data_IF_509839819913
#
_entry.id   IF_509839819913
#
_cell.length_a   1.000
_cell.length_b   1.000
_cell.length_c   1.000
_cell.angle_alpha   90.00
_cell.angle_beta   90.00
_cell.angle_gamma   90.00
#
_symmetry.space_group_name_H-M   'P 1'
#
loop_
_entity.id
_entity.type
_entity.pdbx_description
1 polymer ?
#
# COMPACT_ATOMS: atom_id res chain seq x y z
N UNK A 1 12.08 9.99 29.82
CA UNK A 1 12.12 10.58 28.90
C UNK A 1 10.60 11.25 28.87
N UNK A 2 11.10 13.00 28.55
CA UNK A 2 10.11 13.83 28.46
C UNK A 2 9.58 13.67 27.70
N UNK A 3 7.68 14.03 27.82
CA UNK A 3 7.05 13.50 26.64
C UNK A 3 7.27 14.04 25.23
N UNK A 4 7.73 15.71 25.15
CA UNK A 4 8.54 16.19 24.22
C UNK A 4 9.84 16.25 23.76
N UNK A 5 10.23 15.17 23.81
CA UNK A 5 11.80 14.88 23.48
C UNK A 5 11.98 13.35 23.42
N UNK A 6 12.34 13.41 22.10
CA UNK A 6 12.85 11.54 22.26
C UNK A 6 14.90 12.35 21.44
N UNK A 7 15.20 10.74 22.63
CA UNK A 7 16.70 10.45 21.58
C UNK A 7 16.95 9.34 22.12
N UNK A 8 17.55 9.17 21.19
CA UNK A 8 18.24 8.10 20.35
C UNK A 8 19.30 8.10 19.61
N UNK A 9 20.92 7.62 20.24
CA UNK A 9 21.81 7.87 19.96
C UNK A 9 22.16 9.00 19.53
N UNK A 10 22.86 9.09 18.60
CA UNK A 10 23.00 10.73 17.93
C UNK A 10 21.60 11.71 17.36
N UNK A 11 20.32 11.07 17.48
CA UNK A 11 18.99 11.85 17.02
C UNK A 11 18.91 12.32 18.38
N UNK A 12 17.90 13.27 18.32
CA UNK A 12 17.28 13.81 19.17
C UNK A 12 16.32 14.80 18.92
N UNK A 13 15.11 14.72 19.11
CA UNK A 13 14.10 14.90 18.58
C UNK A 13 13.17 16.06 19.66
N UNK A 14 12.90 17.36 19.60
CA UNK A 14 11.94 17.98 20.40
C UNK A 14 10.50 18.33 19.48
N UNK A 15 9.85 17.81 19.89
CA UNK A 15 8.29 17.43 19.56
C UNK A 15 7.39 19.09 19.64
N UNK A 16 7.90 19.53 20.41
CA UNK A 16 7.15 20.94 21.18
C UNK A 16 7.79 21.88 19.69
N UNK A 17 8.99 22.09 19.97
CA UNK A 17 9.73 22.83 18.90
C UNK A 17 9.61 22.35 17.38
N UNK A 18 9.09 21.67 17.09
CA UNK A 18 9.32 20.52 15.60
C UNK A 18 10.55 20.58 15.09
N UNK A 19 11.87 20.00 15.80
CA UNK A 19 13.27 20.12 15.66
C UNK A 19 13.37 18.50 15.66
N UNK A 20 14.12 18.58 14.47
CA UNK A 20 14.87 16.86 14.42
C UNK A 20 16.61 17.47 14.44
N UNK A 21 17.48 17.04 15.22
CA UNK A 21 18.27 16.97 14.85
C UNK A 21 19.70 15.37 15.08
N UNK A 22 20.01 15.65 14.11
CA UNK A 22 21.48 14.32 13.78
C UNK A 22 22.55 14.94 14.20
N UNK A 23 23.62 14.18 15.12
CA UNK A 23 24.62 14.79 15.31
C UNK A 23 24.76 15.96 15.37
N UNK A 24 24.09 17.03 15.77
CA UNK A 24 23.32 18.02 16.95
C UNK A 24 23.28 19.08 15.68
N UNK A 25 23.24 18.59 14.18
CA UNK A 25 23.25 18.90 12.86
C UNK A 25 21.02 19.02 13.09
N UNK A 26 20.86 20.15 12.69
CA UNK A 26 19.00 20.18 11.98
C UNK A 26 18.79 19.73 10.96
N UNK A 27 17.78 18.40 10.90
CA UNK A 27 17.54 17.60 9.80
C UNK A 27 16.12 18.23 9.50
N UNK A 28 15.80 18.59 8.47
CA UNK A 28 14.06 18.83 7.90
C UNK A 28 13.64 17.60 8.07
N UNK A 29 12.28 17.87 8.75
CA UNK A 29 11.41 16.67 8.60
C UNK A 29 10.16 16.75 8.02
N UNK A 30 9.03 16.26 7.61
CA UNK A 30 7.83 16.93 7.38
C UNK A 30 6.92 16.81 8.81
N UNK A 31 6.33 17.91 8.77
CA UNK A 31 5.37 18.10 10.72
C UNK A 31 4.64 17.07 10.45
N UNK A 32 4.05 15.94 9.46
CA UNK A 32 2.98 15.16 9.64
C UNK A 32 3.57 13.58 10.05
N UNK A 33 5.18 13.55 9.08
CA UNK A 33 6.04 12.32 9.74
C UNK A 33 6.50 12.73 11.32
N UNK A 34 6.63 14.23 11.58
CA UNK A 34 7.10 14.11 12.84
C UNK A 34 5.77 13.90 14.06
N UNK A 35 4.36 14.80 13.29
CA UNK A 35 3.55 13.84 14.17
C UNK A 35 3.05 12.36 14.51
N UNK A 36 3.26 11.72 13.45
CA UNK A 36 3.42 10.13 13.30
C UNK A 36 4.25 9.84 14.30
N UNK A 37 5.74 10.20 14.39
CA UNK A 37 6.70 9.69 14.77
C UNK A 37 6.55 9.78 16.60
N UNK A 38 5.87 11.19 16.86
CA UNK A 38 5.60 11.58 17.98
C UNK A 38 4.13 10.80 18.28
N UNK A 39 3.23 10.28 18.03
CA UNK A 39 2.18 9.52 18.52
C UNK A 39 2.96 7.38 18.48
N UNK A 40 4.05 7.25 18.10
CA UNK A 40 4.79 5.85 17.77
C UNK A 40 5.76 6.34 19.17
N UNK A 41 6.12 6.95 19.68
CA UNK A 41 7.27 7.13 20.69
C UNK A 41 5.83 7.46 22.15
N UNK A 42 4.57 7.88 21.93
CA UNK A 42 3.51 7.94 23.21
C UNK A 42 3.39 6.17 23.20
N UNK A 43 3.21 5.53 22.26
CA UNK A 43 3.06 4.32 21.99
C UNK A 43 4.28 3.45 21.95
N UNK A 44 5.66 3.86 22.25
CA UNK A 44 6.36 3.15 21.98
C UNK A 44 6.92 1.47 22.71
N UNK A 45 6.58 0.19 21.63
CA UNK A 45 6.80 -1.05 22.08
C UNK A 45 5.59 -1.52 22.06
N UNK A 46 4.00 -0.44 21.81
CA UNK A 46 3.17 -0.92 21.12
C UNK A 46 2.67 -1.04 20.19
N UNK A 47 1.60 -1.65 18.99
CA UNK A 47 1.49 -1.22 18.00
C UNK A 47 0.15 0.01 17.84
N UNK A 48 0.33 0.84 17.21
CA UNK A 48 -0.80 1.58 16.59
C UNK A 48 -1.39 1.51 15.45
N UNK A 49 -2.16 1.20 15.03
CA UNK A 49 -3.50 0.97 14.13
C UNK A 49 -3.27 1.96 12.95
N UNK A 50 -3.32 1.62 12.12
CA UNK A 50 -3.49 2.76 10.56
C UNK A 50 -4.63 3.77 11.02
N UNK A 51 -6.14 3.26 11.58
CA UNK A 51 -7.17 4.29 12.18
C UNK A 51 -7.07 5.06 13.12
N UNK A 52 -5.84 4.63 14.11
CA UNK A 52 -5.42 5.30 14.99
C UNK A 52 -4.80 6.29 14.73
N UNK A 53 -3.70 6.23 13.88
CA UNK A 53 -2.92 7.45 12.87
C UNK A 53 -4.09 8.59 12.40
N UNK A 54 -4.74 7.58 11.81
CA UNK A 54 -5.89 8.75 11.01
C UNK A 54 -6.31 9.79 12.07
N UNK A 55 -6.94 9.01 13.23
CA UNK A 55 -7.98 9.90 13.80
C UNK A 55 -7.28 10.47 15.01
N UNK A 56 -5.67 10.30 15.33
CA UNK A 56 -4.59 11.54 16.23
C UNK A 56 -4.20 12.53 15.47
N UNK A 57 -3.11 12.28 14.06
CA UNK A 57 -2.56 13.35 13.08
C UNK A 57 -3.47 13.69 12.10
N UNK A 58 -4.37 12.93 11.34
CA UNK A 58 -5.30 13.38 10.63
C UNK A 58 -6.96 13.73 10.75
N UNK A 59 -7.23 14.23 11.98
CA UNK A 59 -8.43 14.45 12.23
C UNK A 59 -9.03 15.33 11.61
N UNK A 60 -9.12 16.54 11.07
CA UNK A 60 -9.61 17.07 10.47
C UNK A 60 -9.80 17.16 8.93
N UNK A 61 -9.22 16.03 8.56
CA UNK A 61 -8.93 15.88 6.60
C UNK A 61 -9.15 14.23 6.62
N UNK A 62 -9.95 14.54 5.63
CA UNK A 62 -10.22 13.38 4.76
C UNK A 62 -9.09 12.84 3.99
N UNK A 63 -8.27 11.68 4.29
CA UNK A 63 -7.03 11.36 4.34
C UNK A 63 -7.17 10.11 4.27
N UNK A 64 -6.65 9.15 2.77
CA UNK A 64 -6.78 7.99 2.87
C UNK A 64 -5.51 7.29 3.95
N UNK A 65 -6.10 6.23 3.98
CA UNK A 65 -4.74 5.77 5.07
C UNK A 65 -3.63 5.25 4.46
N UNK A 66 -3.12 5.22 3.44
CA UNK A 66 -2.08 5.32 2.49
C UNK A 66 -1.10 6.45 2.93
N UNK A 67 -1.95 7.46 3.43
CA UNK A 67 -0.99 8.58 4.09
C UNK A 67 0.38 8.28 5.55
N UNK A 68 -0.39 7.50 5.86
CA UNK A 68 0.00 6.95 6.87
C UNK A 68 1.61 6.03 6.65
N UNK A 69 1.43 5.14 5.39
CA UNK A 69 2.43 4.56 5.44
C UNK A 69 3.30 5.33 4.48
N UNK A 70 2.93 6.70 3.88
CA UNK A 70 4.03 7.52 3.19
C UNK A 70 5.12 8.32 4.46
N UNK A 71 3.79 8.88 5.21
CA UNK A 71 4.37 9.01 6.62
C UNK A 71 5.82 8.42 6.86
N UNK A 72 5.47 6.66 7.02
CA UNK A 72 6.20 6.06 7.62
C UNK A 72 7.66 6.10 7.02
N UNK A 73 7.63 5.92 5.18
CA UNK A 73 8.48 6.17 4.63
C UNK A 73 9.13 6.87 4.44
N UNK A 74 8.65 8.14 4.92
CA UNK A 74 9.67 9.36 4.93
C UNK A 74 10.22 9.29 6.25
N UNK A 75 9.39 8.52 7.07
CA UNK A 75 10.72 8.71 9.07
C UNK A 75 11.61 7.73 8.73
N UNK A 76 11.86 6.36 7.61
CA UNK A 76 12.46 5.49 8.06
C UNK A 76 13.58 6.34 6.59
N UNK A 77 12.96 6.85 5.99
CA UNK A 77 14.42 7.80 5.08
C UNK A 77 15.35 8.48 5.99
N UNK A 78 15.05 9.47 6.45
CA UNK A 78 15.36 10.51 7.09
C UNK A 78 16.11 9.54 8.51
N UNK A 79 15.43 8.70 9.06
CA UNK A 79 16.37 7.81 10.03
C UNK A 79 17.60 6.95 9.37
N UNK A 80 17.62 6.63 8.13
CA UNK A 80 18.71 6.09 7.61
C UNK A 80 19.57 7.44 7.10
N UNK A 81 19.34 8.26 6.10
CA UNK A 81 20.19 9.12 6.03
C UNK A 81 21.28 9.79 7.50
N UNK A 82 20.11 9.80 8.38
CA UNK A 82 20.73 9.92 9.90
C UNK A 82 21.39 8.90 10.50
N UNK A 83 21.75 7.79 9.70
CA UNK A 83 22.39 6.58 10.30
C UNK A 83 21.78 5.73 11.06
N UNK A 84 20.87 4.97 11.34
CA UNK A 84 20.01 4.84 12.43
C UNK A 84 19.23 3.70 11.20
N UNK A 85 19.27 2.49 11.93
CA UNK A 85 18.29 1.39 11.13
C UNK A 85 17.20 1.07 10.86
N UNK A 86 16.73 0.99 9.91
CA UNK A 86 15.34 1.11 9.27
C UNK A 86 14.24 -0.08 10.50
N UNK A 87 15.50 -0.87 11.26
CA UNK A 87 14.40 -1.90 12.06
C UNK A 87 13.59 -1.00 13.16
N UNK A 88 13.96 0.20 13.17
CA UNK A 88 13.40 1.41 14.53
C UNK A 88 12.11 1.32 14.65
N UNK A 89 11.40 0.90 13.59
CA UNK A 89 10.06 0.96 13.02
C UNK A 89 9.36 -0.13 12.70
N UNK A 90 9.01 -0.89 13.21
CA UNK A 90 8.58 -1.98 13.11
C UNK A 90 6.99 -2.31 12.21
N UNK A 91 6.74 -2.81 10.77
CA UNK A 91 5.55 -3.49 10.25
C UNK A 91 5.25 -4.08 11.22
N UNK A 92 3.56 -4.26 11.57
CA UNK A 92 2.88 -5.35 12.03
C UNK A 92 2.28 -5.64 10.75
N UNK A 93 1.90 -6.51 9.93
CA UNK A 93 1.05 -7.09 9.14
C UNK A 93 -0.35 -7.13 9.39
N UNK A 94 -0.95 -6.32 8.72
CA UNK A 94 -2.82 -5.68 8.97
C UNK A 94 -3.01 -5.29 10.05
N UNK A 95 -2.21 -5.04 10.81
CA UNK A 95 -2.39 -4.30 12.13
C UNK A 95 -1.86 -2.96 12.30
N UNK A 96 -0.70 -2.56 12.05
CA UNK A 96 -0.17 -1.42 11.78
C UNK A 96 1.09 -1.24 12.18
N UNK A 97 2.02 -0.42 12.77
CA UNK A 97 3.08 -0.36 13.33
C UNK A 97 3.60 0.24 14.49
N UNK A 98 4.69 -0.28 14.82
CA UNK A 98 5.44 -0.42 15.91
C UNK A 98 6.37 0.11 16.15
N UNK A 99 7.51 1.60 17.07
CA UNK A 99 8.72 1.69 17.43
C UNK A 99 9.20 0.89 18.41
N UNK A 100 9.96 0.26 18.21
CA UNK A 100 11.32 -0.37 18.83
C UNK A 100 12.50 -0.30 19.54
N UNK A 101 12.32 0.91 20.79
CA UNK A 101 13.55 1.86 20.91
C UNK A 101 14.37 0.65 21.25
N UNK A 102 15.74 0.95 21.40
CA UNK A 102 16.74 0.49 21.33
C UNK A 102 17.28 0.32 22.69
N UNK A 103 16.87 -0.61 23.89
CA UNK A 103 17.22 -0.66 25.54
C UNK A 103 18.82 -0.20 24.72
N UNK A 104 19.11 1.29 26.30
CA UNK A 104 20.53 1.32 26.13
C UNK A 104 21.04 0.07 27.27
N UNK A 105 21.81 -0.40 26.33
CA UNK A 105 23.18 -1.57 26.98
C UNK A 105 23.18 -1.21 28.58
N UNK A 106 22.52 -1.87 29.07
CA UNK A 106 23.03 -1.47 30.84
C UNK A 106 24.47 -2.07 30.42
N UNK A 107 25.53 -1.35 31.03
CA UNK A 107 27.05 -1.69 30.79
C UNK A 107 27.21 -3.26 31.73
N UNK A 108 28.40 -4.10 31.49
CA UNK A 108 28.69 -5.13 32.77
C UNK A 108 28.75 -4.68 33.86
N UNK A 109 27.63 -5.52 34.92
CA UNK A 109 27.76 -5.54 36.48
C UNK A 109 29.19 -6.67 36.49
N UNK A 110 30.10 -5.75 37.27
CA UNK A 110 31.23 -6.17 37.77
C UNK A 110 31.56 -6.48 39.08
N UNK A 111 30.94 -7.89 39.41
CA UNK A 111 31.55 -8.27 40.76
C UNK A 111 31.58 -8.24 41.99
N UNK A 112 30.73 -8.73 43.34
CA UNK A 112 31.05 -8.78 44.30
C UNK A 112 30.09 -10.47 44.48
N UNK A 113 31.05 -11.32 45.57
CA UNK A 113 30.34 -12.82 45.84
C UNK A 113 29.42 -12.91 47.15
N UNK A 114 28.41 -13.69 46.95
CA UNK A 114 27.49 -14.67 47.81
C UNK A 114 27.38 -14.13 49.37
N UNK A 115 26.67 -14.73 49.89
CA UNK A 115 25.04 -15.94 49.34
C UNK A 115 24.24 -16.02 50.21
N UNK A 116 23.19 -16.59 49.80
CA UNK A 116 22.07 -17.29 50.79
C UNK A 116 20.63 -16.86 50.97
N UNK A 117 19.92 -18.08 50.78
CA UNK A 117 18.64 -17.98 50.86
C UNK A 117 17.52 -16.41 50.69
N UNK A 118 16.41 -16.50 49.42
CA UNK A 118 15.09 -17.07 49.38
C UNK A 118 13.90 -17.54 48.85
N UNK A 119 13.71 -18.71 48.47
CA UNK A 119 12.68 -19.34 47.72
C UNK A 119 11.42 -18.66 47.52
N UNK A 120 11.37 -18.35 45.85
CA UNK A 120 10.47 -18.55 45.40
C UNK A 120 10.42 -19.12 43.83
N UNK A 121 9.55 -20.07 43.69
CA UNK A 121 9.30 -21.10 42.83
C UNK A 121 8.41 -20.24 41.44
N UNK A 122 9.63 -20.38 40.27
CA UNK A 122 9.19 -19.79 39.00
C UNK A 122 9.08 -21.06 38.00
N UNK A 123 7.72 -21.04 37.67
CA UNK A 123 7.41 -22.45 36.74
C UNK A 123 8.03 -21.92 35.58
N UNK A 124 8.74 -23.21 34.54
CA UNK A 124 9.56 -22.67 33.90
C UNK A 124 8.37 -22.24 32.08
N UNK A 125 9.29 -21.75 31.65
CA UNK A 125 8.88 -20.65 30.55
C UNK A 125 8.75 -21.71 28.75
N UNK A 126 8.73 -23.13 29.27
CA UNK A 126 9.54 -23.95 28.09
C UNK A 126 8.16 -24.16 27.45
N UNK A 127 7.18 -24.34 28.23
CA UNK A 127 5.77 -24.86 28.02
C UNK A 127 4.87 -23.77 27.04
N UNK A 128 5.38 -22.34 27.18
CA UNK A 128 4.55 -21.52 26.77
C UNK A 128 5.46 -21.26 25.02
N UNK A 129 6.84 -21.72 25.05
CA UNK A 129 6.80 -21.50 22.78
C UNK A 129 6.10 -22.70 22.26
N UNK A 130 6.24 -23.69 23.15
CA UNK A 130 5.46 -25.10 22.33
C UNK A 130 4.12 -24.54 22.16
N UNK A 131 3.00 -24.74 22.47
CA UNK A 131 2.21 -23.80 22.92
C UNK A 131 1.69 -22.67 21.74
N UNK A 132 2.64 -22.10 21.87
CA UNK A 132 2.25 -21.17 20.49
C UNK A 132 2.79 -21.70 19.08
N UNK A 133 3.93 -22.24 19.30
CA UNK A 133 4.18 -23.48 18.04
C UNK A 133 2.77 -24.30 17.55
N UNK A 134 2.01 -24.68 18.50
CA UNK A 134 1.20 -26.10 18.35
C UNK A 134 0.19 -24.84 18.13
N UNK A 135 0.02 -23.62 18.71
CA UNK A 135 -1.33 -22.96 17.80
C UNK A 135 -1.20 -22.18 16.62
N UNK A 136 0.63 -22.21 16.26
CA UNK A 136 0.47 -21.41 14.68
C UNK A 136 -0.01 -22.34 14.17
N UNK A 137 1.09 -23.89 14.50
CA UNK A 137 1.06 -25.18 13.22
C UNK A 137 -1.09 -25.60 13.52
N UNK A 138 -1.55 -25.22 14.35
CA UNK A 138 -2.45 -25.45 14.03
C UNK A 138 -4.03 -24.44 13.06
N UNK A 139 -3.51 -22.84 13.49
CA UNK A 139 -4.31 -22.18 12.82
C UNK A 139 -3.49 -22.38 11.50
N UNK A 140 -2.16 -22.53 11.12
CA UNK A 140 -1.90 -23.03 9.74
C UNK A 140 -2.77 -24.26 9.23
N UNK A 141 -2.90 -25.19 9.71
CA UNK A 141 -3.91 -26.35 9.06
C UNK A 141 -5.17 -26.08 9.70
N UNK A 142 -5.70 -25.27 9.73
CA UNK A 142 -6.71 -24.43 9.50
C UNK A 142 -7.54 -23.76 8.48
N UNK A 143 -6.12 -22.64 8.04
CA UNK A 143 -5.81 -21.82 7.36
C UNK A 143 -5.70 -22.53 5.86
N UNK A 144 -4.83 -23.79 5.52
CA UNK A 144 -5.08 -24.69 4.56
C UNK A 144 -6.21 -25.30 4.75
N UNK A 145 -7.04 -25.92 5.66
CA UNK A 145 -8.45 -26.54 5.22
C UNK A 145 -9.55 -25.57 4.54
N UNK A 146 -9.14 -24.36 5.48
CA UNK A 146 -10.15 -23.10 4.16
C UNK A 146 -10.02 -22.80 2.75
N UNK A 147 -9.00 -23.47 2.41
CA UNK A 147 -8.35 -23.62 0.86
C UNK A 147 -8.61 -24.51 0.25
N UNK A 148 -9.94 -25.14 0.11
CA UNK A 148 -10.54 -25.76 -0.74
C UNK A 148 -10.74 -24.83 -1.75
N UNK A 149 -10.72 -25.13 -2.82
CA UNK A 149 -11.74 -24.13 -4.04
C UNK A 149 -12.74 -24.92 -4.26
N UNK A 150 -13.61 -23.59 -3.78
CA UNK A 150 -14.78 -24.22 -4.48
C UNK A 150 -15.13 -24.21 -5.67
N UNK A 151 -15.29 -25.06 -6.08
CA UNK A 151 -15.48 -24.97 -7.95
C UNK A 151 -16.75 -24.21 -7.69
N UNK A 152 -16.97 -22.72 -8.35
CA UNK A 152 -17.74 -22.24 -8.44
C UNK A 152 -18.92 -22.74 -10.16
N UNK A 153 -19.77 -23.34 -9.55
CA UNK A 153 -20.74 -23.96 -11.28
C UNK A 153 -21.56 -22.80 -11.04
N UNK A 154 -21.75 -21.80 -12.38
CA UNK A 154 -22.09 -21.51 -12.39
C UNK A 154 -24.06 -21.21 -13.08
N UNK A 155 -24.27 -22.83 -13.68
CA UNK A 155 -25.74 -23.08 -14.04
C UNK A 155 -26.83 -22.65 -13.06
N UNK A 156 -27.15 -21.47 -12.29
CA UNK A 156 -28.50 -21.29 -11.51
C UNK A 156 -28.76 -20.02 -11.34
N UNK A 157 -28.77 -19.47 -12.39
CA UNK A 157 -29.18 -17.84 -12.17
C UNK A 157 -30.84 -17.65 -12.98
N UNK A 158 -31.71 -17.74 -12.60
CA UNK A 158 -33.33 -17.67 -13.25
C UNK A 158 -33.40 -16.49 -13.43
N UNK A 159 -34.28 -16.39 -14.94
CA UNK A 159 -34.92 -15.41 -15.66
C UNK A 159 -36.03 -14.57 -14.91
N UNK A 160 -35.36 -13.40 -14.56
CA UNK A 160 -36.19 -12.31 -14.82
C UNK A 160 -36.15 -10.86 -15.01
N UNK A 161 -36.52 -10.65 -16.56
CA UNK A 161 -36.21 -9.41 -17.42
C UNK A 161 -35.40 -8.56 -17.09
N UNK A 162 -34.21 -9.15 -18.01
CA UNK A 162 -32.97 -8.26 -18.56
C UNK A 162 -33.19 -8.15 -20.00
N UNK A 163 -33.61 -7.12 -20.41
CA UNK A 163 -33.05 -6.44 -22.01
C UNK A 163 -31.91 -6.90 -22.41
N UNK A 164 -32.14 -8.07 -23.67
CA UNK A 164 -31.19 -8.41 -24.37
C UNK A 164 -29.64 -7.84 -24.90
N UNK A 165 -28.69 -8.02 -24.25
CA UNK A 165 -27.64 -7.59 -24.20
C UNK A 165 -26.56 -7.36 -25.31
N UNK A 166 -25.77 -6.73 -26.01
CA UNK A 166 -25.23 -6.22 -27.07
C UNK A 166 -24.42 -7.85 -27.19
N UNK A 167 -23.66 -8.17 -28.47
CA UNK A 167 -22.88 -9.32 -29.21
C UNK A 167 -21.68 -9.22 -28.46
N UNK A 168 -20.96 -8.72 -27.47
CA UNK A 168 -20.34 -8.88 -27.08
C UNK A 168 -20.29 -9.72 -25.85
N UNK A 169 -20.31 -10.67 -25.61
CA UNK A 169 -20.14 -11.40 -24.78
C UNK A 169 -19.10 -11.47 -23.74
N UNK A 170 -17.94 -10.72 -23.48
CA UNK A 170 -16.77 -10.58 -23.32
C UNK A 170 -16.28 -9.19 -22.87
N UNK A 171 -15.98 -9.28 -21.46
CA UNK A 171 -15.42 -8.06 -20.61
C UNK A 171 -13.93 -8.09 -21.06
N UNK A 172 -13.30 -6.92 -21.20
CA UNK A 172 -12.19 -6.54 -21.15
C UNK A 172 -12.05 -5.45 -19.98
N UNK A 173 -10.86 -5.32 -19.15
CA UNK A 173 -10.64 -4.62 -18.36
C UNK A 173 -9.12 -4.50 -18.61
N UNK A 174 -8.79 -3.28 -18.95
CA UNK A 174 -7.43 -2.57 -19.12
C UNK A 174 -6.97 -2.02 -17.73
N UNK A 175 -6.32 -2.06 -17.28
CA UNK A 175 -5.38 -1.72 -16.10
C UNK A 175 -4.64 -1.20 -16.10
N UNK A 176 -4.04 0.01 -15.54
CA UNK A 176 -2.67 0.59 -15.85
C UNK A 176 -2.50 1.98 -14.47
N UNK A 177 -1.14 1.75 -14.14
CA UNK A 177 -0.86 2.98 -13.00
C UNK A 177 -1.09 4.16 -13.59
N UNK A 178 -1.32 4.93 -12.90
CA UNK A 178 -1.25 6.70 -12.74
C UNK A 178 0.54 6.72 -13.45
N UNK A 179 0.59 7.94 -14.27
CA UNK A 179 2.05 8.15 -14.72
C UNK A 179 2.54 8.91 -13.38
N UNK A 180 4.00 9.28 -13.56
CA UNK A 180 5.10 10.02 -13.00
C UNK A 180 4.82 11.27 -12.84
N UNK A 181 4.86 11.20 -11.46
CA UNK A 181 4.43 12.61 -10.10
C UNK A 181 5.48 13.32 -10.02
N UNK A 182 5.30 14.79 -9.88
CA UNK A 182 6.37 15.73 -9.19
C UNK A 182 7.18 15.16 -8.28
N UNK A 183 6.33 15.52 -7.22
CA UNK A 183 6.75 15.76 -5.38
C UNK A 183 6.51 14.50 -5.09
N UNK A 184 6.80 13.52 -4.66
CA UNK A 184 7.30 12.16 -3.55
C UNK A 184 6.82 12.71 -2.15
N UNK A 185 7.22 14.07 -1.75
CA UNK A 185 7.13 14.46 -0.20
C UNK A 185 5.47 15.07 -0.39
N UNK A 186 4.53 15.39 -1.51
CA UNK A 186 3.75 16.07 -1.31
C UNK A 186 2.54 14.47 -0.87
N UNK A 187 1.73 15.05 -0.11
CA UNK A 187 0.73 14.19 0.45
C UNK A 187 -0.45 13.50 -0.74
N UNK A 188 -0.84 14.42 -1.69
CA UNK A 188 -1.17 14.44 -2.89
C UNK A 188 -0.41 14.82 -4.41
N UNK A 189 0.75 14.60 -4.84
CA UNK A 189 1.19 15.52 -5.92
C UNK A 189 0.07 14.89 -7.10
N UNK A 190 0.28 16.19 -8.29
CA UNK A 190 0.18 16.12 -9.09
C UNK A 190 0.94 15.44 -10.30
N UNK A 191 0.58 15.22 -11.74
CA UNK A 191 1.57 14.34 -12.30
C UNK A 191 2.79 15.67 -12.61
N UNK A 192 4.26 15.08 -13.13
CA UNK A 192 5.56 15.89 -13.57
C UNK A 192 5.16 16.22 -15.08
N UNK A 193 5.95 17.09 -15.72
CA UNK A 193 5.98 17.00 -16.94
C UNK A 193 6.35 15.88 -17.79
N UNK A 194 6.60 14.98 -17.74
CA UNK A 194 7.34 13.53 -17.64
C UNK A 194 5.71 12.69 -17.66
N UNK A 195 5.33 12.82 -16.49
CA UNK A 195 4.22 12.09 -16.63
C UNK A 195 2.98 12.07 -17.54
N UNK A 196 2.92 13.69 -17.40
CA UNK A 196 2.05 14.41 -18.36
C UNK A 196 2.11 13.84 -19.71
N UNK A 197 3.44 13.98 -20.01
CA UNK A 197 4.04 13.03 -21.46
C UNK A 197 3.46 11.66 -21.98
N UNK A 198 3.79 11.19 -20.64
CA UNK A 198 3.96 9.41 -20.60
C UNK A 198 2.31 9.18 -20.94
N UNK A 199 1.30 9.90 -20.30
CA UNK A 199 -0.54 9.93 -20.03
C UNK A 199 -0.74 10.63 -21.43
N UNK A 200 -0.09 11.22 -22.29
CA UNK A 200 -0.79 11.30 -23.57
C UNK A 200 0.44 10.41 -24.41
N UNK A 201 1.03 9.54 -24.23
CA UNK A 201 1.64 8.66 -25.01
C UNK A 201 0.68 7.39 -24.49
N UNK A 202 0.09 6.90 -23.58
CA UNK A 202 -0.77 5.96 -23.10
C UNK A 202 -1.88 6.04 -24.35
N UNK A 203 -2.39 7.81 -24.41
CA UNK A 203 -3.54 7.97 -24.71
C UNK A 203 -3.59 7.93 -26.49
N UNK A 204 -2.16 7.68 -27.10
CA UNK A 204 -1.94 7.46 -28.56
C UNK A 204 -1.57 5.75 -28.50
N UNK A 205 -1.38 4.69 -27.81
CA UNK A 205 -1.46 3.69 -27.45
C UNK A 205 -2.67 2.78 -27.56
N UNK A 206 -3.94 3.53 -26.66
CA UNK A 206 -5.23 3.21 -26.43
C UNK A 206 -5.92 3.89 -27.35
N UNK A 207 -5.81 4.46 -28.71
CA UNK A 207 -6.55 5.09 -29.22
C UNK A 207 -7.74 4.82 -29.99
N UNK A 208 -7.27 3.71 -30.32
CA UNK A 208 -8.49 2.83 -30.96
C UNK A 208 -9.26 1.95 -30.18
N UNK A 209 -8.63 1.80 -29.07
CA UNK A 209 -9.06 1.15 -27.73
C UNK A 209 -11.21 2.24 -27.10
N UNK A 210 -11.90 1.80 -27.68
CA UNK A 210 -13.12 2.49 -27.27
C UNK A 210 -13.69 1.82 -25.58
N UNK A 211 -13.64 2.62 -24.87
CA UNK A 211 -13.91 2.33 -23.28
C UNK A 211 -15.62 2.83 -23.29
N UNK A 212 -15.81 1.84 -22.28
CA UNK A 212 -17.68 2.45 -22.10
C UNK A 212 -17.29 3.40 -20.52
N UNK A 213 -16.27 3.12 -20.14
CA UNK A 213 -16.43 3.65 -18.44
C UNK A 213 -14.88 3.88 -18.11
N UNK A 214 -14.64 4.50 -17.27
CA UNK A 214 -13.15 5.10 -16.81
C UNK A 214 -13.44 5.60 -15.20
N UNK A 215 -12.49 4.32 -14.54
CA UNK A 215 -12.22 4.13 -13.12
C UNK A 215 -11.10 4.40 -12.92
N UNK A 216 -11.11 5.39 -11.54
CA UNK A 216 -9.77 6.11 -11.02
C UNK A 216 -10.09 5.70 -9.34
N UNK A 217 -9.03 6.27 -8.54
CA UNK A 217 -9.49 6.73 -7.27
C UNK A 217 -9.59 8.92 -7.87
N UNK A 218 -9.08 9.15 -6.28
CA UNK A 218 -9.87 10.57 -6.21
C UNK A 218 -8.39 10.73 -6.09
N UNK A 219 -6.90 10.76 -6.18
CA UNK A 219 -5.86 10.96 -5.92
C UNK A 219 -5.38 11.80 -7.12
N UNK A 220 -4.98 13.09 -6.95
CA UNK A 220 -4.81 14.21 -8.17
C UNK A 220 -3.57 14.04 -9.47
N UNK A 221 -2.85 13.08 -8.99
CA UNK A 221 -2.40 12.15 -10.24
C UNK A 221 -3.13 11.17 -10.92
N UNK A 222 -4.06 10.25 -10.37
CA UNK A 222 -4.89 9.39 -10.76
C UNK A 222 -5.96 10.32 -11.82
N UNK A 223 -6.56 11.22 -11.21
CA UNK A 223 -7.59 11.86 -11.62
C UNK A 223 -6.80 12.86 -12.75
N UNK A 224 -5.54 13.32 -12.98
CA UNK A 224 -4.98 13.80 -14.38
C UNK A 224 -4.75 13.00 -15.27
N UNK A 225 -4.63 11.56 -15.14
CA UNK A 225 -3.92 10.74 -15.86
C UNK A 225 -5.08 10.22 -16.48
N UNK A 226 -6.52 10.19 -16.09
CA UNK A 226 -7.52 9.62 -16.24
C UNK A 226 -8.14 10.45 -17.11
N UNK A 227 -7.97 11.99 -16.69
CA UNK A 227 -8.66 13.26 -17.92
C UNK A 227 -8.18 13.15 -18.53
N UNK A 228 -6.74 12.88 -19.00
CA UNK A 228 -5.97 12.71 -20.28
C UNK A 228 -6.15 11.54 -21.34
N UNK A 229 -6.53 10.94 -20.33
CA UNK A 229 -7.36 9.52 -21.38
C UNK A 229 -8.39 9.30 -21.85
N UNK A 230 -9.13 10.46 -20.74
CA UNK A 230 -11.01 10.19 -21.15
C UNK A 230 -11.10 11.53 -22.48
N UNK A 231 -10.29 12.52 -22.63
CA UNK A 231 -10.19 13.30 -23.22
C UNK A 231 -11.06 13.56 -24.58
N UNK A 232 -10.89 12.35 -25.32
CA UNK A 232 -11.43 12.66 -26.37
C UNK A 232 -12.61 11.63 -26.79
N UNK A 233 -12.85 10.54 -25.47
CA UNK A 233 -14.71 10.06 -26.13
C UNK A 233 -15.62 11.28 -24.90
N UNK A 234 -14.84 11.73 -24.29
CA UNK A 234 -15.83 12.37 -23.18
C UNK A 234 -16.35 12.06 -22.09
N UNK A 235 -16.09 10.72 -21.62
CA UNK A 235 -16.86 9.81 -20.59
C UNK A 235 -16.15 10.36 -19.69
N UNK A 236 -17.09 10.44 -18.30
CA UNK A 236 -17.13 10.79 -17.02
C UNK A 236 -16.39 9.68 -16.07
N UNK A 237 -15.66 10.38 -15.13
CA UNK A 237 -14.57 9.65 -14.05
C UNK A 237 -15.61 8.90 -13.36
N UNK A 238 -15.50 7.68 -13.01
CA UNK A 238 -16.01 6.89 -12.19
C UNK A 238 -14.82 6.47 -11.16
N UNK A 239 -15.05 7.14 -9.59
CA UNK A 239 -14.64 6.56 -8.53
C UNK A 239 -14.39 5.37 -7.82
N UNK A 240 -13.55 5.12 -7.36
CA UNK A 240 -13.42 3.59 -6.35
C UNK A 240 -12.08 3.65 -5.61
N UNK A 241 -12.54 3.25 -4.33
CA UNK A 241 -11.36 2.95 -3.11
C UNK A 241 -10.79 1.79 -3.04
N UNK A 242 -9.29 1.26 -3.37
CA UNK A 242 -8.96 0.30 -3.63
C UNK A 242 -9.19 -0.72 -2.57
N UNK A 243 -9.04 0.02 -1.11
CA UNK A 243 -9.14 -1.02 -0.04
C UNK A 243 -10.58 -1.68 0.38
N UNK A 244 -11.30 -0.85 0.06
CA UNK A 244 -12.88 -1.58 -0.41
C UNK A 244 -13.23 -1.80 -1.60
N UNK A 245 -12.51 -2.03 -2.18
CA UNK A 245 -12.62 -2.49 -3.49
C UNK A 245 -13.49 -4.08 -3.76
N UNK A 246 -14.77 -4.15 -3.90
CA UNK A 246 -15.58 -5.85 -4.56
C UNK A 246 -15.12 -5.96 -5.67
N UNK A 247 -14.43 -6.91 -5.58
CA UNK A 247 -14.78 -7.80 -7.00
C UNK A 247 -15.53 -7.94 -7.47
N UNK A 248 -16.50 -8.52 -6.97
CA UNK A 248 -17.53 -9.40 -7.46
C UNK A 248 -18.92 -8.42 -7.92
N UNK A 249 -18.90 -7.62 -6.74
CA UNK A 249 -20.02 -6.21 -7.14
C UNK A 249 -19.47 -5.04 -8.77
N UNK A 250 -18.02 -5.08 -8.28
CA UNK A 250 -17.52 -4.45 -9.82
C UNK A 250 -17.52 -5.56 -10.81
N UNK A 251 -17.35 -6.59 -11.21
CA UNK A 251 -17.78 -7.26 -12.33
C UNK A 251 -19.09 -7.05 -12.63
N UNK A 252 -19.92 -7.45 -11.49
CA UNK A 252 -21.56 -7.82 -12.24
C UNK A 252 -22.04 -6.15 -12.55
N UNK A 253 -21.02 -5.10 -12.47
CA UNK A 253 -21.52 -3.86 -12.73
C UNK A 253 -21.16 -3.65 -13.93
N UNK A 254 -19.87 -4.44 -14.58
CA UNK A 254 -19.18 -4.41 -15.85
C UNK A 254 -19.67 -5.31 -17.42
N UNK A 255 -19.78 -6.32 -16.81
CA UNK A 255 -20.12 -7.81 -17.10
C UNK A 255 -20.22 -6.78 -18.81
N UNK A 256 -19.27 -7.36 -19.99
CA UNK A 256 -19.97 -6.86 -21.63
C UNK A 256 -19.03 -5.53 -21.92
N UNK A 257 -18.55 -4.89 -21.13
CA UNK A 257 -18.00 -3.95 -20.93
C UNK A 257 -16.67 -3.90 -21.71
N UNK A 258 -15.93 -2.70 -22.05
CA UNK A 258 -14.25 -2.72 -22.10
C UNK A 258 -14.18 -1.05 -21.37
N UNK A 259 -13.57 -1.50 -19.89
CA UNK A 259 -13.51 -0.21 -19.31
C UNK A 259 -12.00 -0.10 -19.07
N UNK A 260 -11.76 1.21 -18.50
CA UNK A 260 -10.30 1.09 -18.13
C UNK A 260 -10.33 1.48 -16.52
N UNK A 261 -9.01 1.02 -16.03
CA UNK A 261 -9.08 0.96 -14.29
C UNK A 261 -7.62 1.80 -14.16
N UNK A 262 -7.56 2.96 -13.48
CA UNK A 262 -6.49 3.95 -13.07
C UNK A 262 -5.97 3.17 -11.92
N UNK A 263 -4.87 2.86 -11.55
CA UNK A 263 -4.54 2.35 -10.00
C UNK A 263 -3.32 2.79 -9.26
N UNK A 264 -2.97 2.13 -8.57
CA UNK A 264 -1.35 2.73 -7.74
C UNK A 264 -0.45 1.16 -7.98
N UNK A 265 0.83 1.14 -7.57
CA UNK A 265 2.04 0.55 -8.01
C UNK A 265 1.34 -0.67 -7.05
N UNK A 266 0.65 -0.23 -5.87
CA UNK A 266 0.83 -1.18 -4.52
C UNK A 266 -0.30 -1.87 -4.51
N UNK A 267 -1.26 -1.68 -5.19
CA UNK A 267 -2.65 -1.81 -4.98
C UNK A 267 -3.33 -2.50 -6.16
N UNK A 268 -2.75 -2.30 -7.63
CA UNK A 268 -2.60 -3.01 -8.71
C UNK A 268 -2.92 -4.49 -8.68
N UNK A 269 -1.41 -5.23 -8.58
CA UNK A 269 -1.22 -6.62 -8.30
C UNK A 269 -2.13 -7.28 -7.69
N UNK A 270 -2.36 -6.79 -6.29
CA UNK A 270 -3.70 -7.52 -5.41
C UNK A 270 -4.78 -7.73 -6.13
N UNK A 271 -5.49 -6.36 -6.62
CA UNK A 271 -6.60 -6.46 -7.65
C UNK A 271 -6.70 -7.27 -8.74
N UNK A 272 -5.67 -7.14 -9.32
CA UNK A 272 -5.71 -8.28 -10.66
C UNK A 272 -5.68 -9.15 -9.91
N UNK A 273 -4.55 -9.74 -9.14
CA UNK A 273 -5.09 -11.17 -8.22
C UNK A 273 -6.14 -11.85 -7.79
N UNK A 274 -6.58 -10.73 -7.23
CA UNK A 274 -8.54 -10.80 -6.85
C UNK A 274 -9.34 -10.74 -8.23
N UNK A 275 -9.42 -10.28 -9.03
CA UNK A 275 -10.18 -10.56 -10.38
C UNK A 275 -9.75 -11.89 -11.20
N UNK A 276 -8.35 -12.01 -11.30
CA UNK A 276 -8.29 -13.33 -11.91
C UNK A 276 -8.37 -15.08 -10.72
N UNK A 277 -8.73 -14.41 -9.24
CA UNK A 277 -8.73 -15.71 -8.81
C UNK A 277 -7.88 -16.53 -8.39
N UNK A 278 -6.44 -15.71 -8.74
CA UNK A 278 -5.51 -16.41 -8.50
C UNK A 278 -4.34 -15.77 -8.11
N UNK A 279 -3.08 -16.09 -7.28
CA UNK A 279 -1.77 -15.11 -6.87
C UNK A 279 -0.91 -15.55 -7.99
N UNK A 280 -0.86 -14.48 -8.87
CA UNK A 280 0.46 -14.21 -10.22
C UNK A 280 0.94 -13.65 -10.40
N UNK A 281 0.43 -11.88 -9.78
CA UNK A 281 1.27 -11.04 -10.02
C UNK A 281 1.79 -10.51 -9.05
N UNK A 282 2.92 -10.45 -8.81
CA UNK A 282 3.72 -9.99 -7.35
C UNK A 282 3.84 -8.53 -7.32
N UNK A 283 4.07 -7.63 -6.08
CA UNK A 283 4.25 -6.21 -5.59
C UNK A 283 4.82 -5.76 -6.99
N UNK A 284 4.64 -4.73 -7.57
CA UNK A 284 5.27 -3.60 -8.42
C UNK A 284 5.92 -2.64 -7.86
N UNK A 285 7.26 -2.70 -8.30
CA UNK A 285 7.51 -0.96 -8.25
C UNK A 285 7.02 0.19 -8.29
N UNK A 286 7.63 1.06 -7.44
CA UNK A 286 6.58 2.75 -7.69
C UNK A 286 7.20 3.36 -8.84
N UNK A 287 8.57 2.89 -9.08
CA UNK A 287 9.17 3.59 -10.52
C UNK A 287 8.71 2.66 -11.81
N UNK A 288 7.46 2.07 -11.69
CA UNK A 288 7.13 1.06 -12.69
C UNK A 288 5.86 2.04 -13.14
N UNK A 289 5.94 2.49 -14.79
CA UNK A 289 5.40 3.32 -15.43
C UNK A 289 4.97 2.57 -16.63
N UNK A 290 5.36 1.85 -16.78
CA UNK A 290 5.21 1.01 -19.21
C UNK A 290 4.48 -0.63 -18.89
N UNK A 291 3.60 -0.38 -17.81
CA UNK A 291 2.77 -2.18 -17.68
C UNK A 291 1.25 -1.47 -18.18
N UNK A 292 1.08 -2.29 -18.79
CA UNK A 292 -0.50 -2.39 -19.11
C UNK A 292 -1.12 -3.60 -18.88
N UNK A 293 -1.95 -3.91 -18.18
CA UNK A 293 -2.33 -5.46 -17.90
C UNK A 293 -3.79 -5.23 -18.41
N UNK A 294 -4.28 -6.88 -19.31
CA UNK A 294 -5.65 -7.15 -19.85
C UNK A 294 -6.10 -7.88 -19.03
N UNK A 295 -7.31 -7.96 -18.43
CA UNK A 295 -8.18 -8.73 -18.42
C UNK A 295 -9.39 -9.03 -19.28
N UNK A 296 -9.21 -10.02 -19.70
CA UNK A 296 -10.40 -10.57 -20.67
C UNK A 296 -11.14 -11.77 -19.91
N UNK A 297 -12.83 -11.66 -19.37
CA UNK A 297 -13.76 -12.12 -19.18
C UNK A 297 -14.63 -12.70 -19.98
N UNK A 298 -14.60 -13.86 -20.23
CA UNK A 298 -15.66 -14.45 -21.28
C UNK A 298 -16.70 -14.71 -20.81
N UNK A 299 -18.15 -15.08 -21.32
CA UNK A 299 -19.46 -15.64 -20.85
C UNK A 299 -19.33 -16.30 -19.80
N UNK A 300 -18.39 -17.38 -20.13
CA UNK A 300 -18.49 -18.63 -19.35
C UNK A 300 -17.75 -18.21 -17.76
N UNK A 301 -16.84 -16.90 -18.07
CA UNK A 301 -16.09 -17.21 -16.66
C UNK A 301 -14.53 -17.20 -17.01
N UNK A 302 -14.36 -18.16 -18.25
CA UNK A 302 -13.14 -17.88 -18.42
C UNK A 302 -12.14 -16.84 -18.49
N UNK A 303 -11.50 -16.24 -17.32
CA UNK A 303 -10.28 -15.41 -17.55
C UNK A 303 -9.23 -15.85 -18.37
N UNK A 304 -8.72 -14.53 -18.70
CA UNK A 304 -7.06 -14.54 -19.48
C UNK A 304 -6.58 -13.20 -19.09
N UNK A 305 -5.48 -13.32 -18.51
CA UNK A 305 -5.15 -12.00 -18.00
C UNK A 305 -3.36 -12.12 -18.43
N UNK A 306 -3.42 -10.99 -19.43
CA UNK A 306 -1.73 -10.45 -20.01
C UNK A 306 -1.27 -9.46 -19.72
N UNK A 307 -0.41 -9.38 -19.80
CA UNK A 307 0.48 -7.71 -18.57
C UNK A 307 1.67 -7.46 -19.90
N UNK A 308 1.53 -6.39 -20.33
CA UNK A 308 2.16 -5.75 -21.31
C UNK A 308 3.30 -4.46 -20.97
N UNK A 309 4.38 -4.66 -21.67
CA UNK A 309 5.13 -4.06 -21.11
C UNK A 309 5.53 -2.94 -22.09
N UNK A 310 5.50 -1.47 -22.38
CA UNK A 310 5.24 -0.57 -23.22
C UNK A 310 6.05 -0.04 -22.88
N UNK A 311 7.27 0.33 -23.57
CA UNK A 311 8.59 1.09 -23.45
C UNK A 311 8.21 2.73 -24.47
N UNK A 312 8.63 3.74 -23.44
CA UNK A 312 8.29 4.87 -23.58
C UNK A 312 9.36 5.55 -24.36
N UNK A 313 9.59 6.39 -25.59
CA UNK A 313 10.53 6.58 -26.17
C UNK A 313 11.32 7.92 -25.62
N UNK A 314 10.92 8.07 -24.37
CA UNK A 314 11.59 9.26 -23.47
C UNK A 314 12.17 8.81 -22.40
N UNK A 315 12.17 7.07 -21.51
CA UNK A 315 12.83 6.80 -20.82
C UNK A 315 14.04 6.63 -20.68
N UNK A 316 14.71 6.83 -21.54
CA UNK A 316 16.49 7.04 -21.77
C UNK A 316 16.81 8.33 -21.26
N UNK A 317 16.39 9.39 -21.37
CA UNK A 317 16.94 10.54 -20.74
C UNK A 317 17.07 10.80 -19.59
N UNK A 318 15.90 10.64 -18.94
CA UNK A 318 16.08 11.32 -17.64
C UNK A 318 16.34 10.18 -16.46
N UNK A 319 16.72 8.96 -16.66
CA UNK A 319 17.35 8.18 -15.43
C UNK A 319 18.68 8.40 -15.37
N UNK A 320 19.24 8.95 -16.59
CA UNK A 320 20.84 9.39 -16.60
C UNK A 320 21.24 10.98 -15.85
N UNK A 321 20.45 11.47 -15.44
CA UNK A 321 20.54 12.86 -14.85
C UNK A 321 19.89 12.66 -13.14
N UNK A 322 19.30 11.80 -12.60
CA UNK A 322 19.16 11.86 -11.15
C UNK A 322 20.21 10.84 -9.91
#
# INVERSE_FOLDING_TARGET
MTKDRLKIRHISVDFGEHVFLSNGVPVKIDPKALEVLQLLVENAGQVVTADAFMDQVWKDKPSAPEVVTSAIARLRKVFKKSGISDELIVTVPKLGYRLELPQASAEPESAAIAPDEMRRQKLPWFSAALVLALLISLAFNLYQGFRQPASINLNGIGEADVKPAPESEVTRIYILRHTEQTDWESEDPGLSGAGIARANYWKTVLQHVEFERIFTTDFTRNIQTADILASDSGLELEYYYPLSFDVLKFLNTIRGQQVLIIGHSNTIPDMINRLIGETRYPPMSHLDYEQLFLITIGKDGDTISTQLHIETPFSSAEHAAQ
#
